data_IF_388119527937
#
_entry.id   IF_388119527937
#
_cell.length_a   1.000
_cell.length_b   1.000
_cell.length_c   1.000
_cell.angle_alpha   90.00
_cell.angle_beta   90.00
_cell.angle_gamma   90.00
#
_symmetry.space_group_name_H-M   'P 1'
#
loop_
_entity.id
_entity.type
_entity.pdbx_description
1 polymer ?
#
# COMPACT_ATOMS: atom_id res chain seq x y z
N UNK A 1 -15.80 2.31 -12.01
CA UNK A 1 -15.67 3.13 -10.55
C UNK A 1 -14.49 4.34 -10.76
N UNK A 2 -14.49 5.36 -10.97
CA UNK A 2 -13.46 5.89 -11.09
C UNK A 2 -13.08 6.67 -10.15
N UNK A 3 -11.40 5.80 -9.92
CA UNK A 3 -10.59 6.27 -9.30
C UNK A 3 -9.72 7.03 -9.83
N UNK A 4 -9.92 8.83 -10.17
CA UNK A 4 -9.43 9.91 -10.71
C UNK A 4 -9.27 11.15 -9.66
N UNK A 5 -8.51 10.78 -8.52
CA UNK A 5 -7.82 12.10 -7.96
C UNK A 5 -6.67 12.43 -7.12
N UNK A 6 -6.11 10.92 -7.54
CA UNK A 6 -4.59 11.36 -6.99
C UNK A 6 -3.44 10.99 -8.27
N UNK A 7 -3.92 10.36 -9.46
CA UNK A 7 -2.77 10.28 -10.47
C UNK A 7 -2.39 11.55 -11.13
N UNK A 8 -3.15 12.61 -11.31
CA UNK A 8 -3.24 13.64 -12.23
C UNK A 8 -2.15 14.72 -11.28
N UNK A 9 -1.60 14.28 -10.37
CA UNK A 9 -0.81 15.18 -9.87
C UNK A 9 0.46 14.91 -10.31
N UNK A 10 1.19 13.52 -9.50
CA UNK A 10 1.69 13.01 -9.89
C UNK A 10 2.08 13.03 -11.57
N UNK A 11 1.20 12.66 -12.14
CA UNK A 11 1.93 12.36 -13.66
C UNK A 11 2.06 14.25 -14.33
N UNK A 12 1.90 14.76 -13.88
CA UNK A 12 2.04 16.17 -14.58
C UNK A 12 3.35 16.48 -13.73
N UNK A 13 4.13 16.13 -12.95
CA UNK A 13 5.52 16.55 -12.76
C UNK A 13 5.80 15.38 -12.96
N UNK A 14 5.30 14.00 -13.78
CA UNK A 14 6.48 13.34 -13.80
C UNK A 14 6.56 13.90 -15.47
N UNK A 15 5.58 14.71 -16.51
CA UNK A 15 5.69 14.74 -17.50
C UNK A 15 6.44 15.88 -18.03
N UNK A 16 6.99 16.70 -16.58
CA UNK A 16 8.30 17.23 -17.33
C UNK A 16 9.39 16.74 -16.96
N UNK A 17 9.29 16.01 -16.64
CA UNK A 17 11.28 14.80 -16.61
C UNK A 17 10.71 13.72 -16.77
N UNK A 18 11.77 12.84 -17.89
CA UNK A 18 11.68 11.22 -17.56
C UNK A 18 12.16 10.85 -16.71
N UNK A 19 11.78 10.29 -15.86
CA UNK A 19 12.08 9.31 -14.63
C UNK A 19 11.50 8.15 -14.26
N UNK A 20 11.99 7.44 -13.96
CA UNK A 20 11.80 5.68 -13.83
C UNK A 20 11.18 5.54 -12.91
N UNK A 21 10.54 4.89 -12.83
CA UNK A 21 9.31 4.58 -11.63
C UNK A 21 9.10 3.15 -11.03
N UNK A 22 9.62 3.12 -10.64
CA UNK A 22 10.17 1.38 -9.82
C UNK A 22 8.47 1.31 -8.46
N UNK A 23 7.37 0.45 -9.27
CA UNK A 23 6.56 0.11 -8.28
C UNK A 23 6.82 -1.24 -7.06
N UNK A 24 7.00 -1.21 -5.72
CA UNK A 24 7.07 -2.04 -4.82
C UNK A 24 6.18 -1.89 -3.84
N UNK A 25 5.25 -3.74 -3.73
CA UNK A 25 3.90 -3.65 -2.95
C UNK A 25 4.89 -3.59 -1.38
N UNK A 26 4.16 -2.67 -0.75
CA UNK A 26 4.46 -2.58 0.94
C UNK A 26 4.10 -3.94 1.50
N UNK A 27 4.38 -4.04 2.49
CA UNK A 27 3.98 -5.56 3.56
C UNK A 27 3.69 -4.84 4.21
N UNK A 28 2.41 -5.16 5.48
CA UNK A 28 1.68 -4.62 6.33
C UNK A 28 1.62 -5.48 7.59
N UNK A 29 2.60 -5.39 8.82
CA UNK A 29 2.54 -6.31 10.29
C UNK A 29 1.94 -5.43 10.88
N UNK A 30 1.44 -6.03 11.39
CA UNK A 30 0.12 -5.02 12.95
C UNK A 30 0.90 -5.30 14.44
N UNK A 31 1.82 -6.30 14.10
CA UNK A 31 2.52 -6.89 15.27
C UNK A 31 3.47 -5.66 16.16
N UNK A 32 4.29 -5.15 14.47
CA UNK A 32 5.18 -4.18 14.79
C UNK A 32 4.86 -2.59 14.88
N UNK A 33 3.65 -2.32 15.02
CA UNK A 33 2.99 -0.96 15.08
C UNK A 33 3.27 -0.51 16.76
N UNK A 34 3.38 0.83 16.70
CA UNK A 34 3.50 1.41 17.82
C UNK A 34 1.90 1.90 18.78
N UNK A 35 2.04 1.87 20.14
CA UNK A 35 0.61 2.04 20.37
C UNK A 35 -0.62 2.72 20.23
N UNK A 36 0.05 4.19 20.00
CA UNK A 36 -0.94 5.06 19.46
C UNK A 36 -1.36 4.60 18.08
N UNK A 37 -0.51 4.10 17.05
CA UNK A 37 -0.87 3.54 15.28
C UNK A 37 -1.89 2.36 15.64
N UNK A 38 -1.34 1.32 16.84
CA UNK A 38 -2.20 -0.10 16.97
C UNK A 38 -3.90 0.50 17.17
N UNK A 39 -3.86 1.62 18.06
CA UNK A 39 -5.12 2.39 18.07
C UNK A 39 -6.01 2.82 16.89
N UNK A 40 -5.10 3.51 16.33
CA UNK A 40 -5.91 4.70 14.92
C UNK A 40 -5.99 3.27 14.11
N UNK A 41 -5.07 2.04 13.92
CA UNK A 41 -5.66 1.49 13.08
C UNK A 41 -6.45 0.31 13.15
N UNK A 42 -6.72 -0.16 14.51
CA UNK A 42 -7.90 -0.78 15.32
C UNK A 42 -9.26 -0.16 14.70
N UNK A 43 -9.09 1.59 15.19
CA UNK A 43 -10.29 2.37 14.93
C UNK A 43 -10.88 2.11 13.66
N UNK A 44 -10.07 1.93 12.72
CA UNK A 44 -10.03 1.86 11.48
C UNK A 44 -10.77 0.85 10.84
N UNK A 45 -9.99 -0.66 11.54
CA UNK A 45 -10.63 -1.71 11.44
C UNK A 45 -12.35 -1.73 11.94
N UNK A 46 -12.90 -1.44 12.95
CA UNK A 46 -13.82 -1.22 13.31
C UNK A 46 -14.48 -0.59 12.68
N UNK A 47 -14.24 0.70 12.09
CA UNK A 47 -15.56 1.30 10.84
C UNK A 47 -15.37 0.45 10.08
N UNK A 48 -14.72 -0.06 9.17
CA UNK A 48 -15.18 -0.97 8.20
C UNK A 48 -15.61 -2.84 8.23
N UNK A 49 -15.62 -3.06 9.52
CA UNK A 49 -16.54 -4.04 9.90
C UNK A 49 -17.73 -3.49 10.42
N UNK A 50 -18.25 -2.51 10.22
CA UNK A 50 -19.49 -2.22 10.26
C UNK A 50 -19.98 -1.42 9.22
N UNK A 51 -19.44 -1.81 8.57
CA UNK A 51 -19.95 -1.48 6.51
C UNK A 51 -21.12 -2.38 5.88
N UNK A 52 -21.86 -2.49 5.95
CA UNK A 52 -22.33 -3.71 5.51
C UNK A 52 -22.33 -4.24 4.14
N UNK A 53 -21.69 -3.11 2.69
CA UNK A 53 -21.41 -3.54 2.34
C UNK A 53 -19.40 -2.76 1.68
N UNK A 54 -18.55 -4.04 2.23
CA UNK A 54 -17.23 -4.29 1.77
C UNK A 54 -16.78 -4.37 0.68
N UNK A 55 -16.01 -3.23 0.05
CA UNK A 55 -15.42 -3.44 -0.94
C UNK A 55 -14.25 -4.72 -0.78
N UNK A 56 -13.26 -4.84 -2.15
CA UNK A 56 -12.98 -5.94 -2.26
C UNK A 56 -11.10 -5.73 -1.28
N UNK A 57 -10.97 -4.54 -1.40
CA UNK A 57 -10.05 -3.74 -1.30
C UNK A 57 -10.05 -4.03 0.66
N UNK A 58 -11.10 -3.94 1.19
CA UNK A 58 -11.76 -3.30 2.78
C UNK A 58 -11.51 -5.19 2.88
N UNK A 59 -11.67 -5.94 2.43
CA UNK A 59 -11.79 -7.48 2.98
C UNK A 59 -10.60 -7.65 2.98
N UNK A 60 -9.31 -7.64 1.59
CA UNK A 60 -8.18 -7.94 2.13
C UNK A 60 -7.65 -7.26 3.02
N UNK A 61 -7.76 -5.82 3.11
CA UNK A 61 -7.62 -5.22 4.04
C UNK A 61 -7.76 -5.86 5.75
N UNK A 62 -9.07 -5.83 5.92
CA UNK A 62 -9.32 -6.72 6.92
C UNK A 62 -8.60 -7.84 7.50
N UNK A 63 -8.49 -9.35 6.30
CA UNK A 63 -7.73 -10.46 6.21
C UNK A 63 -6.26 -9.91 7.05
N UNK A 64 -5.38 -8.78 6.40
CA UNK A 64 -4.45 -8.40 6.47
C UNK A 64 -4.20 -7.86 7.98
N UNK A 65 -4.96 -7.25 8.74
CA UNK A 65 -5.04 -7.56 10.44
C UNK A 65 -4.91 -8.55 11.10
N UNK A 66 -5.38 -9.82 10.87
CA UNK A 66 -5.15 -10.93 11.51
C UNK A 66 -3.89 -11.96 10.88
N UNK A 67 -3.69 -11.28 9.99
CA UNK A 67 -2.87 -12.27 9.60
C UNK A 67 -1.45 -11.82 8.52
N UNK A 68 -0.20 -10.47 9.04
CA UNK A 68 0.99 -10.24 8.69
C UNK A 68 0.76 -10.49 7.37
N UNK A 69 1.29 -9.03 6.60
CA UNK A 69 0.84 -9.83 4.81
C UNK A 69 2.41 -9.40 4.94
N UNK A 70 3.27 -9.92 4.76
CA UNK A 70 4.76 -10.09 3.85
C UNK A 70 4.76 -10.35 2.50
N UNK A 71 4.75 -9.11 1.49
CA UNK A 71 4.99 -9.09 0.30
C UNK A 71 6.52 -8.90 -0.29
N UNK A 72 7.65 -8.85 0.81
CA UNK A 72 9.19 -8.95 0.39
C UNK A 72 9.11 -9.98 -0.38
N UNK A 73 9.32 -9.45 -1.77
CA UNK A 73 9.86 -10.82 -2.78
C UNK A 73 11.04 -10.03 -3.17
N UNK A 74 12.17 -10.43 -2.83
CA UNK A 74 13.39 -9.97 -3.36
C UNK A 74 13.96 -10.06 -4.56
N UNK A 75 12.68 -10.51 -5.52
CA UNK A 75 13.25 -10.27 -7.13
C UNK A 75 12.20 -9.11 -7.64
N UNK A 76 11.56 -8.30 -6.62
CA UNK A 76 10.78 -6.55 -7.24
C UNK A 76 12.10 -6.07 -7.12
N UNK A 77 12.90 -6.06 -6.49
CA UNK A 77 14.25 -4.84 -6.80
C UNK A 77 15.34 -5.57 -7.25
N UNK A 78 15.45 -6.26 -8.22
CA UNK A 78 15.97 -6.35 -9.22
C UNK A 78 16.01 -5.44 -10.49
N UNK A 79 14.93 -4.81 -10.40
CA UNK A 79 15.12 -4.08 -11.56
C UNK A 79 15.30 -2.71 -11.41
N UNK A 80 15.41 -2.50 -9.55
CA UNK A 80 15.99 -1.24 -9.55
C UNK A 80 17.61 -1.82 -9.12
N UNK A 81 18.18 -3.30 -8.65
CA UNK A 81 19.58 -2.99 -8.64
C UNK A 81 20.29 -2.70 -9.33
N UNK A 82 19.48 -3.46 -11.22
CA UNK A 82 19.92 -3.32 -12.46
C UNK A 82 20.12 -1.91 -12.84
N UNK A 83 19.29 -0.77 -13.03
CA UNK A 83 19.45 0.32 -12.71
C UNK A 83 20.35 0.94 -12.37
N UNK A 84 20.77 0.73 -11.01
CA UNK A 84 21.68 1.32 -10.43
C UNK A 84 22.90 1.15 -10.78
N UNK A 85 23.47 -0.21 -11.38
CA UNK A 85 24.79 -0.51 -11.64
C UNK A 85 24.85 -0.52 -12.76
N UNK A 86 23.75 0.30 -14.05
CA UNK A 86 24.07 0.74 -15.33
C UNK A 86 24.36 1.90 -15.63
#
# INVERSE_FOLDING_TARGET
MKTTVIYSSMTYFTKKYIVKIFYMRCGFDFTKLNFINKILTNMLNVMMLRKKEKTEDEKEMLAAYEHPVDYRDRKSIKELIEFVKS
#
